data_IF_096195137528
#
_entry.id   IF_096195137528
#
_cell.length_a   1.000
_cell.length_b   1.000
_cell.length_c   1.000
_cell.angle_alpha   90.00
_cell.angle_beta   90.00
_cell.angle_gamma   90.00
#
_symmetry.space_group_name_H-M   'P 1'
#
loop_
_entity.id
_entity.type
_entity.pdbx_description
1 polymer ?
#
# COMPACT_ATOMS: atom_id res chain seq x y z
N UNK A 1 0.76 10.37 21.08
CA UNK A 1 -0.36 11.35 20.54
C UNK A 1 -1.36 11.84 22.53
N UNK A 2 -0.85 12.48 23.12
CA UNK A 2 -1.95 12.63 24.07
C UNK A 2 -2.54 13.86 23.25
N UNK A 3 -3.95 13.51 23.24
CA UNK A 3 -5.11 14.45 23.08
C UNK A 3 -5.31 15.32 23.94
N UNK A 4 -5.10 16.72 23.76
CA UNK A 4 -5.36 17.43 24.93
C UNK A 4 -6.88 18.31 24.52
N UNK A 5 -7.26 17.97 23.55
CA UNK A 5 -8.71 18.96 23.20
C UNK A 5 -9.47 17.87 22.64
N UNK A 6 -10.88 18.29 23.01
CA UNK A 6 -11.74 17.64 22.54
C UNK A 6 -11.84 17.55 21.41
N UNK A 7 -11.81 16.08 20.70
CA UNK A 7 -11.60 15.59 19.03
C UNK A 7 -12.49 14.85 18.99
N UNK A 8 -13.29 14.97 17.89
CA UNK A 8 -14.26 13.91 16.85
C UNK A 8 -12.88 13.53 15.55
N UNK A 9 -12.90 12.18 15.50
CA UNK A 9 -11.94 11.03 14.79
C UNK A 9 -12.67 10.47 14.25
N UNK A 10 -12.57 10.60 12.67
CA UNK A 10 -13.06 9.34 12.22
C UNK A 10 -12.13 8.09 12.13
N UNK A 11 -12.61 7.02 11.94
CA UNK A 11 -11.72 5.85 11.69
C UNK A 11 -12.56 4.93 10.94
N UNK A 12 -11.74 4.40 9.95
CA UNK A 12 -12.46 4.04 8.87
C UNK A 12 -11.67 2.06 8.98
N UNK A 13 -12.58 1.08 8.88
CA UNK A 13 -11.33 -0.34 9.09
C UNK A 13 -12.16 -1.32 8.42
N UNK A 14 -11.22 -2.02 7.46
CA UNK A 14 -11.35 -3.36 6.86
C UNK A 14 -11.40 -4.56 7.03
N UNK A 15 -11.39 -5.23 7.15
CA UNK A 15 -11.09 -6.45 7.19
C UNK A 15 -11.21 -7.65 6.27
N UNK A 16 -9.68 -8.87 7.04
CA UNK A 16 -10.46 -10.08 6.01
C UNK A 16 -11.41 -11.05 5.83
N UNK A 17 -12.68 -10.61 6.32
CA UNK A 17 -13.57 -11.71 6.28
C UNK A 17 -14.66 -10.50 5.03
N UNK A 18 -13.99 -9.04 4.70
CA UNK A 18 -15.15 -8.34 3.58
C UNK A 18 -15.87 -7.24 4.26
N UNK A 19 -15.64 -7.05 5.87
CA UNK A 19 -16.89 -6.03 6.72
C UNK A 19 -15.68 -5.04 6.44
N UNK A 20 -16.72 -4.04 6.24
CA UNK A 20 -15.94 -2.22 6.01
C UNK A 20 -17.05 -1.86 6.91
N UNK A 21 -15.92 -0.77 7.82
CA UNK A 21 -16.56 -0.18 9.46
C UNK A 21 -16.55 0.89 9.24
N UNK A 22 -17.11 1.79 9.70
CA UNK A 22 -17.14 3.62 10.54
C UNK A 22 -16.99 3.33 11.48
N UNK A 23 -15.97 4.02 12.50
CA UNK A 23 -15.89 4.55 13.72
C UNK A 23 -15.93 5.63 14.06
N UNK A 24 -16.99 6.54 14.36
CA UNK A 24 -16.87 7.96 14.95
C UNK A 24 -16.17 7.78 16.28
N UNK A 25 -14.75 7.93 16.95
CA UNK A 25 -14.21 8.15 17.92
C UNK A 25 -14.66 9.71 18.71
N UNK A 26 -15.18 9.99 19.50
CA UNK A 26 -15.21 11.28 20.09
C UNK A 26 -14.39 11.27 21.62
N UNK A 27 -13.56 11.94 21.78
CA UNK A 27 -12.77 12.03 22.87
C UNK A 27 -13.03 13.29 23.94
N UNK A 28 -14.06 13.51 24.72
CA UNK A 28 -14.39 14.22 25.96
C UNK A 28 -13.83 14.20 27.03
N UNK A 29 -12.65 15.21 27.63
CA UNK A 29 -12.24 15.07 28.96
C UNK A 29 -12.78 14.82 30.07
N UNK A 30 -14.37 15.14 29.99
CA UNK A 30 -15.34 15.18 31.06
C UNK A 30 -16.06 14.23 31.18
N UNK A 31 -16.37 13.23 30.18
CA UNK A 31 -16.91 11.64 30.23
C UNK A 31 -16.10 10.42 29.47
N UNK A 32 -16.72 9.71 29.64
CA UNK A 32 -16.60 8.48 28.99
C UNK A 32 -16.72 8.83 27.71
N UNK A 33 -15.28 8.18 26.72
CA UNK A 33 -15.02 8.12 25.44
C UNK A 33 -16.41 7.37 25.25
N UNK A 34 -17.00 8.05 24.18
CA UNK A 34 -18.57 7.49 23.53
C UNK A 34 -17.25 6.90 21.99
N UNK A 35 -17.96 5.78 21.51
CA UNK A 35 -17.71 5.34 20.34
C UNK A 35 -19.05 4.73 19.51
N UNK A 36 -19.02 5.34 18.37
CA UNK A 36 -20.04 4.84 17.63
C UNK A 36 -19.68 3.93 16.62
N UNK A 37 -19.91 2.76 16.26
CA UNK A 37 -19.03 2.23 15.49
C UNK A 37 -21.04 1.85 14.28
N UNK A 38 -20.72 2.00 12.87
CA UNK A 38 -21.46 1.93 11.93
C UNK A 38 -20.92 0.94 11.13
N UNK A 39 -21.55 -0.04 10.08
CA UNK A 39 -21.28 -1.33 9.37
C UNK A 39 -21.38 -0.54 8.23
N UNK A 40 -20.78 -0.61 7.45
CA UNK A 40 -21.05 0.55 5.83
C UNK A 40 -21.35 -0.37 4.59
N UNK A 41 -21.61 -1.86 4.67
CA UNK A 41 -21.50 -3.19 4.56
C UNK A 41 -22.47 -3.92 5.07
N UNK A 42 -23.31 -4.64 4.20
CA UNK A 42 -24.24 -5.28 4.81
C UNK A 42 -23.41 -7.04 5.36
N UNK A 43 -23.28 -7.23 6.93
CA UNK A 43 -22.60 -8.16 7.31
C UNK A 43 -23.02 -9.70 7.00
N UNK A 44 -24.40 -9.82 6.88
CA UNK A 44 -24.83 -11.33 6.42
C UNK A 44 -24.96 -11.53 4.86
N UNK A 45 -24.63 -10.73 3.99
CA UNK A 45 -24.18 -10.84 3.02
C UNK A 45 -23.09 -11.06 2.53
N UNK A 46 -21.69 -11.12 3.27
CA UNK A 46 -20.16 -11.09 3.22
C UNK A 46 -20.08 -12.90 2.90
N UNK A 47 -19.46 -13.02 1.64
CA UNK A 47 -18.80 -14.45 1.45
C UNK A 47 -17.18 -14.00 1.54
N UNK A 48 -16.80 -15.91 1.81
CA UNK A 48 -15.65 -15.88 2.04
C UNK A 48 -14.58 -14.63 1.20
N UNK A 49 -15.00 -14.85 -0.51
CA UNK A 49 -13.95 -13.92 -1.42
C UNK A 49 -14.53 -12.30 -1.00
N UNK A 50 -15.09 -11.89 -0.54
CA UNK A 50 -15.42 -10.27 -0.09
C UNK A 50 -13.73 -10.07 0.71
N UNK A 51 -13.15 -10.99 0.73
CA UNK A 51 -11.52 -10.30 1.79
C UNK A 51 -10.94 -8.95 1.59
N UNK A 52 -11.08 -7.92 2.45
CA UNK A 52 -10.59 -6.83 1.78
C UNK A 52 -8.66 -7.18 2.12
N UNK A 53 -8.20 -6.72 0.58
CA UNK A 53 -6.52 -7.04 0.31
C UNK A 53 -6.15 -6.04 0.65
N UNK A 54 -6.71 -4.62 0.38
CA UNK A 54 -6.07 -3.32 0.66
C UNK A 54 -7.19 -2.32 0.15
N UNK A 55 -6.81 -1.36 1.09
CA UNK A 55 -7.74 -0.20 1.42
C UNK A 55 -6.56 1.12 1.52
N UNK A 56 -6.94 2.23 1.05
CA UNK A 56 -5.99 3.35 0.84
C UNK A 56 -6.97 4.84 0.83
N UNK A 57 -6.58 5.83 1.01
CA UNK A 57 -7.17 6.95 0.81
C UNK A 57 -6.75 7.29 -0.95
N UNK A 58 -8.06 7.54 -1.25
CA UNK A 58 -7.79 8.18 -2.84
C UNK A 58 -7.21 9.60 -3.07
N UNK A 59 -7.54 10.40 -1.71
CA UNK A 59 -7.43 12.15 -1.99
C UNK A 59 -6.51 12.17 -1.07
N UNK A 60 -5.79 13.74 -0.81
CA UNK A 60 -5.21 14.04 0.64
C UNK A 60 -6.24 14.65 1.30
N UNK A 61 -7.28 15.16 0.72
CA UNK A 61 -8.44 15.90 1.65
C UNK A 61 -9.76 14.08 2.26
N UNK A 62 -9.09 12.97 2.35
CA UNK A 62 -9.90 12.34 2.56
C UNK A 62 -11.48 11.89 2.38
N UNK A 63 -11.46 12.90 0.98
CA UNK A 63 -12.99 12.21 0.87
C UNK A 63 -13.39 11.21 -0.29
N UNK A 64 -12.43 10.58 -0.28
CA UNK A 64 -12.23 9.13 -0.77
C UNK A 64 -11.63 8.04 -0.36
N UNK A 65 -11.76 6.87 -0.33
CA UNK A 65 -11.10 5.59 0.28
C UNK A 65 -11.59 4.71 -1.12
N UNK A 66 -10.24 3.91 -1.56
CA UNK A 66 -10.76 2.74 -2.40
C UNK A 66 -10.09 1.30 -2.00
N UNK A 67 -10.93 0.98 -2.01
CA UNK A 67 -10.89 -0.89 -1.39
C UNK A 67 -10.71 -1.93 -2.70
N UNK A 68 -10.15 -2.63 -2.55
CA UNK A 68 -9.77 -4.16 -2.86
C UNK A 68 -9.96 -4.94 -2.46
N UNK A 69 -10.75 -6.17 -3.31
CA UNK A 69 -11.32 -7.37 -2.76
C UNK A 69 -10.63 -8.88 -2.95
N UNK A 70 -10.73 -9.15 -2.59
CA UNK A 70 -9.41 -10.53 -3.22
C UNK A 70 -10.14 -11.21 -4.51
N UNK A 71 -11.60 -11.31 -4.39
CA UNK A 71 -12.21 -11.21 -5.62
C UNK A 71 -11.97 -10.71 -7.04
N UNK A 72 -11.32 -9.43 -6.33
CA UNK A 72 -11.08 -8.73 -8.04
C UNK A 72 -11.93 -7.36 -7.90
N UNK A 73 -12.70 -7.14 -7.23
CA UNK A 73 -13.89 -5.85 -7.16
C UNK A 73 -12.55 -5.27 -6.36
N UNK A 74 -13.23 -3.60 -6.75
CA UNK A 74 -12.53 -2.26 -6.64
C UNK A 74 -13.57 -1.50 -6.23
N UNK A 75 -13.50 -0.89 -5.08
CA UNK A 75 -14.90 -0.07 -4.96
C UNK A 75 -14.53 1.27 -4.14
N UNK A 76 -14.62 2.49 -4.47
CA UNK A 76 -14.30 3.82 -4.39
C UNK A 76 -15.83 4.39 -3.35
N UNK A 77 -15.38 4.36 -2.01
CA UNK A 77 -16.33 4.60 -1.47
C UNK A 77 -16.10 6.40 -0.96
N UNK A 78 -17.19 7.26 -1.28
CA UNK A 78 -17.30 8.41 -0.98
C UNK A 78 -17.28 9.07 0.56
N UNK A 79 -16.52 9.59 1.60
CA UNK A 79 -16.69 9.53 3.19
C UNK A 79 -17.68 10.67 3.53
N UNK A 80 -18.20 11.39 2.15
CA UNK A 80 -19.23 12.96 3.03
C UNK A 80 -20.41 12.03 2.38
N UNK A 81 -20.67 11.58 1.58
CA UNK A 81 -21.68 11.00 1.04
C UNK A 81 -22.17 9.74 1.91
N UNK A 82 -21.47 8.94 2.49
CA UNK A 82 -21.26 7.72 2.74
C UNK A 82 -21.52 6.55 1.91
N UNK A 83 -21.24 6.74 1.02
CA UNK A 83 -21.78 5.80 -0.48
C UNK A 83 -20.61 5.16 -1.25
N UNK A 84 -20.72 4.10 -1.85
CA UNK A 84 -19.68 3.55 -2.62
C UNK A 84 -20.01 4.54 -4.07
N UNK A 85 -19.54 5.24 -4.57
CA UNK A 85 -19.50 6.00 -5.92
C UNK A 85 -18.92 5.62 -7.12
N UNK A 86 -18.17 4.44 -7.18
CA UNK A 86 -17.66 3.67 -8.03
C UNK A 86 -17.22 2.61 -7.93
N UNK A 87 -17.40 1.47 -8.76
CA UNK A 87 -16.53 -0.23 -8.64
C UNK A 87 -16.38 -0.18 -10.09
N UNK A 88 -15.22 -1.05 -9.87
CA UNK A 88 -14.58 -1.85 -10.89
C UNK A 88 -14.18 -2.77 -10.89
N UNK A 89 -13.95 -3.80 -12.00
CA UNK A 89 -13.08 -5.18 -11.78
C UNK A 89 -11.68 -5.12 -12.19
N UNK A 90 -11.03 -5.70 -11.87
CA UNK A 90 -9.18 -5.98 -12.37
C UNK A 90 -9.04 -7.38 -13.06
N UNK A 91 -9.60 -7.46 -14.00
CA UNK A 91 -9.49 -8.27 -15.26
C UNK A 91 -7.96 -8.45 -15.79
N UNK A 92 -7.53 -7.53 -15.74
CA UNK A 92 -6.15 -7.71 -16.14
C UNK A 92 -5.01 -8.44 -15.86
N UNK A 93 -5.49 -9.58 -14.84
CA UNK A 93 -4.11 -10.21 -14.57
C UNK A 93 -4.82 -11.72 -13.63
N UNK A 94 -3.87 -12.51 -13.02
CA UNK A 94 -4.30 -13.04 -12.08
C UNK A 94 -4.47 -13.07 -11.06
N UNK A 95 -5.34 -13.58 -9.57
CA UNK A 95 -4.43 -13.60 -8.20
C UNK A 95 -5.24 -12.34 -7.96
N UNK A 96 -4.56 -11.87 -6.77
CA UNK A 96 -5.08 -10.88 -6.12
C UNK A 96 -4.66 -9.37 -5.94
N UNK A 97 -5.87 -8.11 -4.68
CA UNK A 97 -4.85 -7.01 -5.41
C UNK A 97 -3.72 -6.84 -4.47
N UNK A 98 -2.94 -6.30 -4.24
CA UNK A 98 -1.55 -6.16 -3.40
C UNK A 98 -1.06 -4.49 -3.37
N UNK A 99 -1.75 -3.83 -3.84
CA UNK A 99 -1.66 -2.38 -4.61
C UNK A 99 -2.96 -1.10 -4.84
N UNK A 100 -3.16 -0.83 -4.55
CA UNK A 100 -4.17 0.10 -5.02
C UNK A 100 -3.39 1.77 -4.76
N UNK A 101 -4.01 2.33 -5.57
CA UNK A 101 -4.05 4.00 -5.55
C UNK A 101 -4.74 4.93 -6.80
N UNK A 102 -4.13 6.27 -6.60
CA UNK A 102 -4.79 7.17 -7.50
C UNK A 102 -3.69 8.39 -7.55
N UNK A 103 -4.10 8.96 -8.80
CA UNK A 103 -3.01 10.01 -9.18
C UNK A 103 -4.04 10.96 -10.08
N UNK A 104 -4.77 11.95 -9.52
CA UNK A 104 -5.70 13.26 -9.72
C UNK A 104 -6.51 12.22 -9.97
N UNK A 105 -6.97 12.09 -11.67
CA UNK A 105 -8.02 11.12 -12.25
C UNK A 105 -7.86 10.05 -12.77
N UNK A 106 -6.50 9.13 -12.19
CA UNK A 106 -6.30 8.63 -12.70
C UNK A 106 -6.25 7.02 -11.73
N UNK A 107 -6.93 6.06 -11.40
CA UNK A 107 -6.80 4.90 -10.73
C UNK A 107 -5.72 3.86 -11.02
N UNK A 108 -5.11 3.46 -9.88
CA UNK A 108 -3.59 2.48 -10.24
C UNK A 108 -4.55 0.95 -9.06
N UNK A 109 -4.28 -0.22 -9.90
CA UNK A 109 -4.41 -0.92 -9.42
C UNK A 109 -3.46 -2.15 -9.72
N UNK A 110 -3.01 -2.82 -8.66
CA UNK A 110 -1.99 -4.15 -8.67
C UNK A 110 -2.02 -5.14 -8.18
N UNK A 111 -2.42 -6.33 -8.89
CA UNK A 111 -2.68 -7.75 -8.90
C UNK A 111 -1.12 -8.45 -8.42
N UNK A 112 -1.46 -9.41 -7.79
CA UNK A 112 0.32 -10.48 -7.43
C UNK A 112 0.69 -11.14 -8.68
N UNK A 113 -0.33 -11.54 -9.50
CA UNK A 113 0.30 -11.87 -10.99
C UNK A 113 1.30 -11.23 -11.63
N UNK A 114 1.25 -9.90 -11.36
CA UNK A 114 2.55 -9.60 -11.22
C UNK A 114 2.26 -7.86 -12.42
N UNK A 115 0.85 -7.15 -12.43
CA UNK A 115 0.37 -6.56 -13.46
C UNK A 115 0.30 -5.61 -12.76
N UNK A 116 0.68 -4.08 -13.12
CA UNK A 116 -0.04 -2.93 -12.48
C UNK A 116 -0.85 -2.32 -13.84
N UNK A 117 -2.31 -2.03 -13.32
CA UNK A 117 -2.85 -1.47 -14.52
C UNK A 117 -3.32 0.20 -13.96
N UNK A 118 -3.25 1.11 -14.65
CA UNK A 118 -3.38 2.44 -14.77
C UNK A 118 -4.34 3.27 -15.69
N UNK A 119 -5.88 3.48 -15.43
CA UNK A 119 -7.04 3.76 -15.94
C UNK A 119 -7.45 4.98 -15.71
N UNK A 120 -8.32 5.74 -16.63
CA UNK A 120 -8.93 7.26 -16.43
C UNK A 120 -9.30 6.74 -18.11
N UNK A 121 -10.65 8.30 -18.09
CA UNK A 121 -11.06 8.74 -19.51
C UNK A 121 -9.97 8.91 -20.38
N UNK A 122 -8.85 9.50 -20.79
CA UNK A 122 -7.73 9.61 -20.93
C UNK A 122 -6.73 8.89 -21.21
N UNK A 123 -6.89 7.58 -20.65
CA UNK A 123 -5.40 7.00 -20.51
C UNK A 123 -5.79 5.21 -19.95
N UNK A 124 -5.61 4.06 -20.61
CA UNK A 124 -5.35 3.15 -19.91
C UNK A 124 -3.62 2.51 -20.78
N UNK A 125 -3.51 2.52 -19.27
CA UNK A 125 -1.70 1.61 -19.18
C UNK A 125 -1.51 0.42 -18.26
N UNK A 126 -0.63 -0.32 -19.02
CA UNK A 126 -0.30 -1.71 -18.23
C UNK A 126 0.85 -1.84 -18.73
N UNK A 127 1.59 -1.95 -16.99
CA UNK A 127 3.11 -2.59 -17.15
C UNK A 127 2.75 -3.88 -16.13
N UNK A 128 3.82 -4.71 -16.98
CA UNK A 128 4.38 -5.84 -16.31
C UNK A 128 5.35 -5.76 -15.41
N UNK A 129 5.23 -6.04 -14.13
CA UNK A 129 6.36 -5.98 -12.87
C UNK A 129 7.32 -6.98 -12.58
N UNK A 130 6.45 -8.11 -12.97
CA UNK A 130 7.39 -9.66 -12.15
C UNK A 130 6.41 -9.59 -11.01
N UNK A 131 6.04 -11.10 -10.44
CA UNK A 131 5.11 -11.49 -9.06
C UNK A 131 5.42 -9.72 -7.98
N UNK A 132 4.29 -9.93 -7.48
CA UNK A 132 4.29 -8.93 -6.40
C UNK A 132 3.44 -9.35 -5.27
N UNK A 133 4.05 -9.01 -4.03
CA UNK A 133 3.23 -8.94 -2.76
C UNK A 133 2.55 -7.70 -2.43
N UNK A 134 3.39 -6.77 -3.05
CA UNK A 134 2.76 -4.92 -2.69
C UNK A 134 3.26 -4.18 -3.49
N UNK A 135 2.39 -3.24 -4.23
CA UNK A 135 2.63 -2.05 -4.84
C UNK A 135 1.97 -0.61 -4.21
N UNK A 136 3.01 0.73 -4.00
CA UNK A 136 2.45 1.36 -3.05
C UNK A 136 2.28 2.75 -4.31
N UNK A 137 1.89 4.03 -3.98
CA UNK A 137 2.00 5.01 -4.67
C UNK A 137 2.56 5.84 -3.94
N UNK A 138 3.54 6.95 -4.64
CA UNK A 138 4.34 7.81 -3.43
C UNK A 138 3.17 8.87 -2.56
N UNK A 139 3.14 9.51 -1.77
CA UNK A 139 1.74 10.65 -1.58
C UNK A 139 2.79 11.88 -1.53
N UNK A 140 4.12 12.07 -1.50
CA UNK A 140 4.71 13.45 -2.25
C UNK A 140 4.60 13.61 -3.63
N UNK A 141 4.53 12.68 -4.49
CA UNK A 141 5.04 12.49 -6.06
C UNK A 141 3.61 11.71 -6.36
N UNK A 142 2.55 11.78 -6.56
CA UNK A 142 1.50 10.56 -6.92
C UNK A 142 1.38 10.39 -8.04
N UNK A 143 2.63 11.12 -9.38
CA UNK A 143 3.07 10.59 -10.17
C UNK A 143 3.88 9.45 -10.13
N UNK A 144 4.55 8.88 -9.37
CA UNK A 144 5.39 8.01 -9.07
C UNK A 144 4.20 6.69 -8.48
N UNK A 145 5.17 5.04 -9.18
CA UNK A 145 4.57 4.36 -7.72
C UNK A 145 5.92 2.87 -7.74
N UNK A 146 6.19 2.52 -6.77
CA UNK A 146 6.71 1.20 -6.38
C UNK A 146 6.45 0.10 -6.07
N UNK A 147 6.81 -0.88 -6.92
CA UNK A 147 6.46 -2.33 -6.16
C UNK A 147 7.62 -3.36 -6.22
N UNK A 148 6.60 -4.51 -5.49
CA UNK A 148 8.04 -4.98 -5.17
C UNK A 148 7.13 -6.76 -4.60
N UNK A 149 7.95 -7.99 -4.79
CA UNK A 149 7.20 -9.22 -4.52
C UNK A 149 8.10 -10.33 -4.33
N UNK A 150 8.21 -11.72 -4.37
CA UNK A 150 9.20 -13.22 -4.70
C UNK A 150 10.17 -12.62 -5.64
N UNK A 151 11.20 -12.83 -5.53
CA UNK A 151 12.20 -13.16 -6.17
C UNK A 151 11.86 -11.36 -7.44
N UNK A 152 11.20 -10.55 -6.84
CA UNK A 152 11.35 -9.44 -7.45
C UNK A 152 11.75 -8.02 -6.47
N UNK A 153 12.83 -8.04 -6.77
CA UNK A 153 13.00 -6.95 -5.76
C UNK A 153 12.50 -5.34 -5.96
N UNK A 154 12.37 -4.30 -5.57
CA UNK A 154 12.38 -2.90 -5.45
C UNK A 154 12.40 -2.86 -6.77
N UNK A 155 11.14 -1.94 -7.50
CA UNK A 155 11.14 -1.58 -8.84
C UNK A 155 10.14 -0.23 -8.07
N UNK A 156 10.39 0.95 -9.51
CA UNK A 156 10.05 2.48 -9.29
C UNK A 156 9.45 2.83 -10.58
N UNK A 157 8.55 3.38 -10.61
CA UNK A 157 7.88 3.84 -12.50
C UNK A 157 7.51 4.77 -12.14
N UNK A 158 7.11 5.90 -13.04
CA UNK A 158 6.46 6.92 -13.16
C UNK A 158 5.36 6.60 -14.50
N UNK A 159 4.37 7.13 -13.87
CA UNK A 159 2.83 6.50 -14.02
C UNK A 159 2.79 7.34 -15.95
N UNK A 160 2.74 5.94 -17.08
CA UNK A 160 3.19 6.53 -18.62
C UNK A 160 4.02 5.83 -19.08
N UNK A 161 5.34 5.62 -18.17
CA UNK A 161 6.58 4.50 -18.67
C UNK A 161 6.28 3.36 -18.58
N UNK A 162 6.50 2.83 -19.95
CA UNK A 162 6.71 1.55 -20.05
C UNK A 162 7.88 0.84 -19.07
N UNK A 163 9.25 1.68 -19.07
CA UNK A 163 10.33 1.02 -18.38
C UNK A 163 10.66 1.74 -16.50
N UNK A 164 10.85 1.33 -16.01
CA UNK A 164 11.22 1.57 -14.56
C UNK A 164 11.68 2.51 -14.77
N UNK A 165 11.81 3.37 -14.10
CA UNK A 165 12.83 4.45 -13.56
C UNK A 165 14.25 3.90 -12.96
N UNK A 166 13.90 3.29 -11.70
CA UNK A 166 14.74 2.64 -10.71
C UNK A 166 14.40 1.01 -10.73
N UNK A 167 15.45 0.21 -10.68
CA UNK A 167 15.42 -1.36 -10.50
C UNK A 167 16.38 -1.49 -9.25
N UNK A 168 16.02 -1.77 -8.42
CA UNK A 168 16.97 -2.47 -7.20
C UNK A 168 18.32 -3.17 -7.75
N UNK A 169 19.47 -3.68 -7.31
CA UNK A 169 19.88 -4.42 -7.13
C UNK A 169 20.84 -4.87 -6.02
N UNK A 170 20.09 -6.83 -6.04
CA UNK A 170 20.13 -7.82 -4.79
C UNK A 170 22.00 -7.63 -4.51
N UNK A 171 22.09 -7.26 -3.11
CA UNK A 171 23.44 -7.32 -2.29
C UNK A 171 24.37 -8.83 -3.14
N UNK A 172 25.99 -8.11 -2.58
CA UNK A 172 26.78 -9.15 -3.60
C UNK A 172 26.11 -10.68 -2.94
N UNK A 173 27.04 -11.97 -3.66
CA UNK A 173 26.49 -12.77 -2.88
C UNK A 173 27.02 -13.04 -1.38
N UNK A 174 27.07 -14.01 -0.69
CA UNK A 174 26.89 -14.25 0.90
C UNK A 174 28.40 -14.45 0.44
N UNK A 175 29.45 -15.02 1.85
CA UNK A 175 30.46 -15.46 2.15
C UNK A 175 30.73 -16.56 1.23
N UNK A 176 29.94 -17.97 1.10
CA UNK A 176 29.92 -18.77 0.42
C UNK A 176 29.69 -18.68 -1.11
N UNK A 177 29.51 -17.82 -1.39
CA UNK A 177 29.33 -17.39 -3.18
C UNK A 177 27.81 -17.35 -3.30
N UNK A 178 26.88 -17.98 -2.26
CA UNK A 178 25.64 -17.93 -2.71
C UNK A 178 24.88 -16.61 -2.87
N UNK A 179 23.90 -16.67 -3.79
CA UNK A 179 23.21 -15.31 -3.98
C UNK A 179 22.06 -15.19 -3.05
N UNK A 180 22.16 -14.40 -2.59
CA UNK A 180 21.15 -14.05 -1.84
C UNK A 180 19.58 -13.80 -2.15
N UNK A 181 18.34 -14.47 -0.80
CA UNK A 181 17.45 -14.43 -2.10
C UNK A 181 16.53 -13.19 -1.83
N UNK A 182 15.74 -12.51 -2.30
CA UNK A 182 14.84 -11.50 -2.98
C UNK A 182 13.28 -11.91 -2.61
N UNK A 183 12.84 -11.40 -1.35
CA UNK A 183 11.35 -11.45 -1.43
C UNK A 183 10.75 -10.13 -0.51
N UNK A 184 10.58 -9.30 -1.38
CA UNK A 184 9.75 -7.66 -0.76
C UNK A 184 8.33 -8.28 -0.37
N UNK A 185 7.91 -7.89 1.02
CA UNK A 185 6.30 -8.24 1.26
C UNK A 185 5.67 -7.28 1.80
N UNK A 186 6.36 -6.21 1.66
CA UNK A 186 5.64 -4.38 2.14
C UNK A 186 7.12 -3.45 1.78
N UNK A 187 6.55 -2.52 1.31
CA UNK A 187 7.68 -0.94 0.96
C UNK A 187 7.01 -0.11 1.19
N UNK A 188 7.43 0.78 1.76
CA UNK A 188 7.08 2.64 1.70
C UNK A 188 8.19 3.38 1.39
N UNK A 189 7.48 4.72 0.72
CA UNK A 189 8.24 5.79 0.71
C UNK A 189 8.32 6.49 1.91
N UNK A 190 9.80 7.11 1.98
CA UNK A 190 9.95 7.96 2.90
C UNK A 190 8.96 9.24 2.75
N UNK A 191 7.99 9.86 3.88
CA UNK A 191 7.67 11.36 3.73
C UNK A 191 8.57 12.37 3.83
N UNK A 192 8.28 13.48 2.54
CA UNK A 192 9.41 14.78 2.75
C UNK A 192 10.42 14.44 1.50
N UNK A 193 10.92 13.05 1.02
CA UNK A 193 11.56 12.94 0.13
C UNK A 193 11.21 12.81 -0.89
N UNK A 194 10.19 13.18 -1.63
CA UNK A 194 9.73 13.47 -3.29
C UNK A 194 9.90 12.02 -3.69
N UNK A 195 9.73 10.55 -3.13
CA UNK A 195 10.01 9.55 -3.64
C UNK A 195 11.12 8.94 -3.93
N UNK A 196 12.23 9.57 -3.31
CA UNK A 196 13.58 9.08 -3.62
C UNK A 196 13.82 8.40 -2.80
N UNK A 197 13.42 8.22 -1.39
CA UNK A 197 14.04 7.23 -0.40
C UNK A 197 12.77 5.80 -0.21
N UNK A 198 13.04 5.17 -0.25
CA UNK A 198 12.01 4.06 -0.11
C UNK A 198 12.54 2.72 0.85
N UNK A 199 11.98 2.60 1.56
CA UNK A 199 12.13 1.18 2.45
C UNK A 199 11.46 0.06 2.52
N UNK A 200 12.03 -1.20 2.25
CA UNK A 200 11.13 -2.34 1.65
C UNK A 200 11.69 -3.34 2.93
N UNK A 201 10.92 -4.03 3.67
CA UNK A 201 10.85 -5.61 4.17
C UNK A 201 10.87 -6.50 4.07
N UNK A 202 11.21 -7.61 3.91
CA UNK A 202 11.43 -8.93 3.46
C UNK A 202 11.15 -10.24 4.38
N UNK A 203 10.38 -11.27 3.75
CA UNK A 203 9.94 -12.61 4.17
C UNK A 203 11.09 -13.41 4.76
N UNK A 204 12.52 -12.73 3.98
CA UNK A 204 13.59 -13.31 4.25
C UNK A 204 14.07 -12.85 5.82
N UNK A 205 13.53 -12.09 6.59
CA UNK A 205 13.81 -11.15 7.72
C UNK A 205 15.10 -10.16 7.05
N UNK A 206 15.21 -9.20 6.26
CA UNK A 206 15.65 -7.75 6.20
C UNK A 206 14.61 -6.84 5.85
N UNK A 207 15.04 -5.55 6.56
CA UNK A 207 14.83 -4.40 5.61
C UNK A 207 15.91 -3.86 4.95
N UNK A 208 15.55 -3.26 3.83
CA UNK A 208 16.53 -2.13 3.13
C UNK A 208 15.87 -0.90 2.84
N UNK A 209 17.06 0.32 2.95
CA UNK A 209 16.30 1.60 2.44
C UNK A 209 17.13 1.68 1.14
N UNK A 210 16.43 1.87 0.03
CA UNK A 210 17.25 2.44 -1.61
C UNK A 210 17.15 3.92 -1.32
N UNK A 211 17.70 4.54 -1.85
CA UNK A 211 18.07 5.94 -2.52
C UNK A 211 18.41 5.94 -4.06
N UNK A 212 17.33 6.40 -4.74
CA UNK A 212 17.13 6.07 -6.10
C UNK A 212 18.15 7.10 -6.54
N UNK A 213 19.03 8.25 -5.96
CA UNK A 213 19.88 8.94 -6.88
C UNK A 213 21.46 8.30 -6.15
N UNK A 214 21.17 7.63 -5.25
CA UNK A 214 22.89 7.10 -4.71
C UNK A 214 23.11 5.49 -5.66
N UNK A 215 23.03 4.97 -5.55
CA UNK A 215 23.20 3.47 -6.37
C UNK A 215 21.74 2.61 -5.96
N UNK A 216 22.17 1.48 -7.06
CA UNK A 216 20.57 0.27 -7.25
C UNK A 216 21.04 -0.31 -5.77
N UNK A 217 21.66 -1.04 -5.08
CA UNK A 217 22.52 -1.43 -3.86
C UNK A 217 21.55 -1.30 -3.00
N UNK A 218 21.31 -1.17 -1.79
CA UNK A 218 20.56 -0.83 -0.77
C UNK A 218 21.98 0.50 0.01
N UNK A 219 21.36 1.17 -0.09
CA UNK A 219 22.20 2.55 1.22
C UNK A 219 22.07 2.11 2.37
N UNK A 220 21.25 1.07 3.25
CA UNK A 220 21.17 0.73 4.22
C UNK A 220 20.41 -1.13 4.40
N UNK A 221 21.28 -1.59 4.91
CA UNK A 221 20.50 -3.40 5.04
C UNK A 221 20.91 -3.40 6.47
N UNK A 222 19.53 -3.69 6.96
CA UNK A 222 19.74 -4.25 8.10
C UNK A 222 18.88 -5.59 8.43
N UNK A 223 19.65 -6.59 9.19
CA UNK A 223 18.76 -8.13 8.97
C UNK A 223 18.95 -8.82 10.03
N UNK A 224 17.45 -9.39 10.06
CA UNK A 224 17.12 -9.39 11.28
C UNK A 224 16.64 -11.25 11.51
N UNK A 225 17.73 -11.91 11.74
CA UNK A 225 17.68 -13.53 11.26
C UNK A 225 16.35 -14.14 11.86
N UNK A 226 15.92 -15.11 10.99
CA UNK A 226 14.80 -16.36 11.31
C UNK A 226 13.23 -15.08 11.49
N UNK A 227 12.99 -13.95 11.18
CA UNK A 227 11.95 -13.51 11.34
C UNK A 227 11.36 -13.02 9.92
N UNK A 228 10.22 -13.33 9.27
CA UNK A 228 9.39 -12.76 8.65
C UNK A 228 8.68 -11.48 8.20
N UNK A 229 9.61 -10.02 7.99
CA UNK A 229 9.05 -9.44 8.11
C UNK A 229 7.52 -8.81 6.89
N UNK A 230 6.36 -8.26 7.54
CA UNK A 230 5.26 -8.51 6.36
C UNK A 230 4.73 -6.90 6.21
N UNK A 231 4.67 -6.26 7.14
CA UNK A 231 4.33 -4.91 6.96
C UNK A 231 5.37 -3.88 7.98
N UNK A 232 5.55 -2.55 6.51
CA UNK A 232 6.30 -2.02 7.16
C UNK A 232 5.56 -0.37 6.71
N UNK A 233 5.80 0.62 7.72
CA UNK A 233 5.41 1.63 7.69
C UNK A 233 6.38 2.76 8.14
N UNK A 234 6.38 4.58 7.98
CA UNK A 234 7.12 5.22 8.66
C UNK A 234 6.68 5.87 9.64
N UNK A 235 7.61 5.82 11.07
CA UNK A 235 7.07 6.54 12.05
C UNK A 235 6.30 8.05 11.74
N UNK A 236 6.17 8.39 12.60
CA UNK A 236 5.61 9.47 13.41
C UNK A 236 6.33 10.67 13.04
N UNK A 237 7.40 10.47 13.45
CA UNK A 237 8.75 12.34 13.39
C UNK A 237 9.40 11.45 11.69
N UNK A 238 8.80 10.65 10.95
CA UNK A 238 9.46 10.33 9.91
C UNK A 238 10.59 10.10 9.41
N UNK A 239 10.94 9.76 10.70
CA UNK A 239 12.98 9.71 10.72
C UNK A 239 12.86 8.13 11.03
N UNK A 240 12.43 7.42 11.17
CA UNK A 240 12.09 5.39 10.99
C UNK A 240 10.90 5.37 10.32
N UNK A 241 11.49 3.77 10.50
CA UNK A 241 10.42 3.18 10.04
C UNK A 241 10.08 2.13 10.88
N UNK A 242 8.75 1.80 11.11
CA UNK A 242 8.38 0.47 12.06
C UNK A 242 7.70 -0.41 11.22
N UNK A 243 8.22 -1.61 11.78
CA UNK A 243 7.83 -3.06 11.99
C UNK A 243 7.20 -3.63 12.43
N UNK A 244 5.41 -3.84 12.45
CA UNK A 244 4.89 -4.19 13.20
C UNK A 244 5.06 -5.68 13.85
#
# INVERSE_FOLDING_TARGET
>A
MLLTEDKEIDIFVASKIGSFKHIKYHTDNTKNSKKCIENLVDIKSLQKDDSITCMVWGNPEQTEIILGRKNQQIEVYNTEKSEVVKAYTADFSTGHLVGLGRCKRKYLAALSGGVVKVWSKKMDFTVETGKLDRMRVCEDEPTMFAAGGEENDLKIWQIGEAAPLFTAKNLPHDWLQLRRPVWVSDLTFLPGEGGRLVAVCSRHGYVRLYDTRAQRRPVCNVDFNAMAAVCIAPSFDQRWVQIP
#
